data_IF_536034740470
#
_entry.id   IF_536034740470
#
_cell.length_a   1.000
_cell.length_b   1.000
_cell.length_c   1.000
_cell.angle_alpha   90.00
_cell.angle_beta   90.00
_cell.angle_gamma   90.00
#
_symmetry.space_group_name_H-M   'P 1'
#
loop_
_entity.id
_entity.type
_entity.pdbx_description
1 polymer ?
#
# COMPACT_ATOMS: atom_id res chain seq x y z
N UNK A 1 9.13 25.99 -60.81
CA UNK A 1 9.11 27.37 -59.07
C UNK A 1 7.66 27.21 -58.74
N UNK A 2 7.32 26.69 -57.44
CA UNK A 2 8.39 26.62 -56.29
C UNK A 2 8.00 25.88 -54.98
N UNK A 3 9.01 24.61 -54.67
CA UNK A 3 8.33 23.60 -53.31
C UNK A 3 8.26 24.41 -52.69
N UNK A 4 8.16 24.30 -51.48
CA UNK A 4 7.64 24.89 -50.17
C UNK A 4 6.88 24.32 -48.93
N UNK A 5 7.66 22.98 -48.79
CA UNK A 5 7.07 22.50 -46.98
C UNK A 5 7.84 23.48 -46.53
N UNK A 6 7.20 24.14 -45.58
CA UNK A 6 7.13 24.51 -44.52
C UNK A 6 6.84 23.15 -42.89
N UNK A 7 7.40 22.01 -43.16
CA UNK A 7 7.31 21.48 -41.86
C UNK A 7 8.16 22.08 -40.55
N UNK A 8 7.67 23.04 -39.81
CA UNK A 8 8.14 23.21 -38.71
C UNK A 8 7.18 23.32 -37.32
N UNK A 9 7.23 21.93 -36.36
CA UNK A 9 7.34 22.24 -35.32
C UNK A 9 8.35 21.73 -34.74
N UNK A 10 9.41 21.73 -34.73
CA UNK A 10 10.26 20.26 -34.10
C UNK A 10 11.35 21.17 -33.04
N UNK A 11 11.67 22.50 -33.16
CA UNK A 11 12.25 22.66 -32.17
C UNK A 11 12.27 23.08 -30.91
N UNK A 12 10.57 23.85 -30.69
CA UNK A 12 9.95 23.72 -28.83
C UNK A 12 10.13 22.13 -28.32
N UNK A 13 9.57 21.36 -29.10
CA UNK A 13 9.45 20.14 -28.55
C UNK A 13 11.07 19.43 -28.31
N UNK A 14 11.97 19.93 -28.99
CA UNK A 14 13.09 18.88 -28.92
C UNK A 14 13.91 19.50 -27.46
N UNK A 15 13.58 20.81 -27.46
CA UNK A 15 14.11 21.63 -26.24
C UNK A 15 13.73 21.36 -24.86
N UNK A 16 12.02 20.90 -24.77
CA UNK A 16 11.50 20.08 -23.96
C UNK A 16 11.83 18.74 -23.58
N UNK A 17 12.62 18.44 -24.42
CA UNK A 17 12.81 16.76 -24.46
C UNK A 17 14.60 17.04 -23.65
N UNK A 18 14.74 17.70 -24.25
CA UNK A 18 16.69 17.73 -23.74
C UNK A 18 16.65 18.60 -21.89
N UNK A 19 15.31 19.40 -22.21
CA UNK A 19 15.05 19.86 -20.52
C UNK A 19 14.23 18.48 -19.64
N UNK A 20 13.60 18.04 -19.83
CA UNK A 20 13.43 16.72 -19.36
C UNK A 20 14.28 15.66 -19.07
N UNK A 21 14.75 15.39 -19.86
CA UNK A 21 16.00 14.46 -19.96
C UNK A 21 17.20 14.67 -18.85
N UNK A 22 17.85 16.29 -18.91
CA UNK A 22 18.44 16.89 -18.12
C UNK A 22 17.88 16.90 -16.42
N UNK A 23 16.62 17.06 -15.96
CA UNK A 23 15.78 17.13 -15.15
C UNK A 23 15.74 15.65 -14.77
N UNK A 24 15.26 14.77 -15.24
CA UNK A 24 16.06 13.03 -14.84
C UNK A 24 17.48 12.77 -14.64
N UNK A 25 18.11 13.07 -15.36
CA UNK A 25 19.27 12.94 -15.22
C UNK A 25 19.77 13.36 -14.00
N UNK A 26 19.73 14.70 -13.58
CA UNK A 26 19.87 15.09 -11.96
C UNK A 26 19.06 15.12 -11.00
N UNK A 27 18.05 14.64 -11.44
CA UNK A 27 16.92 13.69 -10.28
C UNK A 27 18.07 12.37 -9.70
N UNK A 28 18.02 11.42 -11.04
CA UNK A 28 18.74 10.12 -11.14
C UNK A 28 20.15 10.39 -9.74
N UNK A 29 21.11 11.18 -10.00
CA UNK A 29 22.37 11.61 -9.51
C UNK A 29 22.24 12.03 -8.12
N UNK A 30 21.48 12.71 -7.62
CA UNK A 30 20.63 13.05 -6.57
C UNK A 30 19.98 11.96 -5.64
N UNK A 31 19.26 10.99 -6.23
CA UNK A 31 18.65 9.79 -5.45
C UNK A 31 19.38 9.29 -4.33
N UNK A 32 20.36 8.75 -4.82
CA UNK A 32 21.48 8.24 -4.01
C UNK A 32 21.88 9.04 -2.74
N UNK A 33 22.56 10.10 -2.83
CA UNK A 33 22.87 11.06 -2.05
C UNK A 33 21.78 10.88 -0.48
N UNK A 34 20.23 11.63 -1.40
CA UNK A 34 19.60 11.40 -0.80
C UNK A 34 18.72 10.36 0.23
N UNK A 35 19.40 9.09 -0.11
CA UNK A 35 18.83 7.56 0.11
C UNK A 35 19.96 7.46 1.28
N UNK A 36 21.34 7.87 1.41
CA UNK A 36 22.49 7.82 2.03
C UNK A 36 22.28 8.61 3.30
N UNK A 37 21.38 9.76 3.36
CA UNK A 37 21.26 11.13 4.19
C UNK A 37 20.21 10.45 4.89
N UNK A 38 19.02 9.57 4.59
CA UNK A 38 17.81 9.15 5.07
C UNK A 38 18.37 8.29 5.88
N UNK A 39 19.11 6.84 5.39
CA UNK A 39 19.81 6.07 6.04
C UNK A 39 20.78 6.50 7.58
N UNK A 40 21.53 7.45 7.20
CA UNK A 40 22.46 8.09 8.28
C UNK A 40 21.50 8.92 9.47
N UNK A 41 20.42 8.91 8.99
CA UNK A 41 19.22 10.05 10.09
C UNK A 41 18.55 9.05 10.45
N UNK A 42 18.06 7.63 9.87
CA UNK A 42 17.54 6.96 10.93
C UNK A 42 18.62 6.23 11.69
N UNK A 43 19.40 6.33 12.01
CA UNK A 43 20.81 5.45 12.47
C UNK A 43 21.44 6.47 13.81
N UNK A 44 20.99 7.93 13.83
CA UNK A 44 20.96 8.64 14.69
C UNK A 44 20.28 8.62 15.68
N UNK A 45 20.30 8.73 17.15
CA UNK A 45 19.19 8.30 18.36
C UNK A 45 17.94 9.08 17.94
N UNK A 46 16.97 8.54 18.16
CA UNK A 46 15.19 8.58 17.98
C UNK A 46 15.14 10.59 18.13
N UNK A 47 15.53 10.99 18.99
CA UNK A 47 14.33 12.85 19.06
C UNK A 47 15.23 13.69 18.05
N UNK A 48 16.57 13.52 17.41
CA UNK A 48 17.05 14.00 16.72
C UNK A 48 17.31 13.89 15.54
N UNK A 49 17.48 12.31 14.99
CA UNK A 49 17.50 12.04 13.69
C UNK A 49 16.07 12.22 12.98
N UNK A 50 15.02 11.43 13.02
CA UNK A 50 13.79 11.97 13.16
C UNK A 50 13.74 13.24 12.11
N UNK A 51 13.42 14.19 12.64
CA UNK A 51 13.13 15.67 11.74
C UNK A 51 14.24 15.08 10.19
N UNK A 52 15.27 14.95 10.41
CA UNK A 52 16.12 14.75 9.22
C UNK A 52 15.68 13.78 8.29
N UNK A 53 15.32 12.63 8.63
CA UNK A 53 14.69 11.55 7.87
C UNK A 53 13.71 11.25 7.26
N UNK A 54 12.80 12.39 7.82
CA UNK A 54 11.28 12.91 7.12
C UNK A 54 11.62 14.05 6.09
N UNK A 55 12.64 14.94 6.56
CA UNK A 55 13.47 15.51 5.21
C UNK A 55 14.25 15.25 4.29
N UNK A 56 14.48 14.23 4.75
CA UNK A 56 15.28 13.19 3.54
C UNK A 56 13.85 12.44 2.78
N UNK A 57 13.30 11.87 3.36
CA UNK A 57 11.75 11.23 2.63
C UNK A 57 11.11 12.25 1.70
N UNK A 58 11.40 13.47 2.25
CA UNK A 58 10.60 14.73 1.53
C UNK A 58 11.26 14.46 0.02
N UNK A 59 12.63 14.87 0.33
CA UNK A 59 13.29 15.06 -0.63
C UNK A 59 13.43 13.89 -1.48
N UNK A 60 13.56 12.86 -1.39
CA UNK A 60 13.38 11.71 -2.25
C UNK A 60 11.98 11.26 -2.76
N UNK A 61 10.76 11.97 -2.30
CA UNK A 61 9.75 11.82 -2.99
C UNK A 61 9.62 12.77 -3.48
N UNK A 62 10.10 13.64 -3.94
CA UNK A 62 9.93 15.06 -4.56
C UNK A 62 11.11 14.73 -5.73
N UNK A 63 12.06 13.98 -5.90
CA UNK A 63 12.92 13.69 -7.16
C UNK A 63 12.28 12.33 -7.56
N UNK A 64 11.42 11.81 -7.09
CA UNK A 64 10.62 10.57 -7.46
C UNK A 64 9.55 10.92 -9.04
N UNK A 65 8.50 12.20 -7.60
CA UNK A 65 7.83 12.84 -8.03
C UNK A 65 8.21 13.74 -9.14
N UNK A 66 9.27 13.75 -9.89
CA UNK A 66 9.85 15.20 -10.90
C UNK A 66 10.60 13.92 -12.29
N UNK A 67 11.21 13.10 -11.47
CA UNK A 67 11.44 11.73 -12.54
C UNK A 67 10.69 11.24 -13.01
N UNK A 68 9.38 10.87 -12.21
CA UNK A 68 8.09 10.03 -12.96
C UNK A 68 7.64 11.29 -13.90
N UNK A 69 7.47 12.85 -13.43
CA UNK A 69 6.71 13.49 -14.37
C UNK A 69 7.73 13.87 -15.90
N UNK A 70 8.43 13.94 -15.67
CA UNK A 70 9.50 14.48 -17.43
C UNK A 70 9.05 12.90 -17.54
N UNK A 71 9.82 11.24 -17.32
CA UNK A 71 9.53 10.36 -18.04
C UNK A 71 7.99 10.00 -18.58
N UNK A 72 7.10 10.50 -17.63
CA UNK A 72 5.98 10.42 -18.26
C UNK A 72 5.29 11.61 -19.29
N UNK A 73 5.93 12.67 -19.38
CA UNK A 73 5.74 13.66 -20.51
C UNK A 73 6.21 13.05 -21.72
N UNK A 74 7.38 12.22 -21.69
CA UNK A 74 7.89 11.53 -22.90
C UNK A 74 7.65 10.04 -23.39
N UNK A 75 6.96 9.25 -22.13
CA UNK A 75 6.31 7.86 -22.86
C UNK A 75 5.57 7.63 -21.50
N UNK A 76 4.40 7.36 -21.49
CA UNK A 76 3.38 7.33 -20.60
C UNK A 76 4.03 6.01 -19.78
N UNK A 77 3.35 5.71 -18.61
CA UNK A 77 3.57 4.44 -17.44
C UNK A 77 2.92 3.48 -17.95
N UNK A 78 3.94 2.67 -17.98
CA UNK A 78 3.31 0.79 -18.37
C UNK A 78 2.71 0.47 -17.12
N UNK A 79 1.45 -0.12 -17.06
CA UNK A 79 0.61 -0.68 -16.21
C UNK A 79 0.52 -2.19 -16.45
N UNK A 80 0.85 -2.52 -15.32
CA UNK A 80 0.47 -4.13 -15.36
C UNK A 80 -1.07 -4.63 -14.22
N UNK A 81 -2.03 -4.59 -14.75
CA UNK A 81 -3.14 -5.17 -14.08
C UNK A 81 -2.80 -6.71 -13.21
N UNK A 82 -2.92 -7.24 -12.20
CA UNK A 82 -3.10 -9.02 -11.73
C UNK A 82 -4.14 -8.58 -10.93
N UNK A 83 -4.22 -10.02 -10.43
CA UNK A 83 -5.39 -10.45 -9.18
C UNK A 83 -4.35 -10.04 -8.14
N UNK A 84 -4.72 -8.90 -6.90
CA UNK A 84 -3.88 -9.05 -5.82
C UNK A 84 -5.54 -8.64 -4.54
N UNK A 85 -4.59 -9.26 -3.28
CA UNK A 85 -5.26 -8.83 -1.85
C UNK A 85 -5.44 -7.43 -1.52
N UNK A 86 -6.75 -7.14 -1.95
CA UNK A 86 -7.25 -5.48 -1.85
C UNK A 86 -7.14 -4.53 -0.94
N UNK A 87 -7.42 -5.44 -0.13
CA UNK A 87 -7.61 -4.91 1.31
C UNK A 87 -6.24 -3.95 2.20
N UNK A 88 -5.18 -5.26 1.98
CA UNK A 88 -3.73 -5.66 2.38
C UNK A 88 -3.61 -4.02 1.36
N UNK A 89 -3.26 -4.14 0.16
CA UNK A 89 -3.14 -2.98 -0.27
C UNK A 89 -3.19 -1.70 -0.08
N UNK A 90 -4.54 -1.55 0.26
CA UNK A 90 -5.56 -0.41 0.51
C UNK A 90 -4.76 0.17 1.75
N UNK A 91 -4.42 -0.90 2.24
CA UNK A 91 -3.94 -0.51 4.11
C UNK A 91 -3.10 0.47 4.24
N UNK A 92 -2.28 -0.58 3.09
CA UNK A 92 -0.20 0.32 2.79
C UNK A 92 -0.74 1.78 2.60
N UNK A 93 -1.69 2.14 1.54
CA UNK A 93 -2.15 3.36 1.40
C UNK A 93 -2.32 4.40 2.19
N UNK A 94 -3.75 4.08 3.24
CA UNK A 94 -4.14 4.28 4.38
C UNK A 94 -3.34 4.44 5.42
N UNK A 95 -2.39 3.95 5.13
CA UNK A 95 -0.78 3.72 6.69
C UNK A 95 0.01 4.92 5.82
N UNK A 96 0.07 5.06 4.73
CA UNK A 96 0.93 6.25 4.21
C UNK A 96 -0.19 7.83 4.42
N UNK A 97 -1.10 7.77 4.26
CA UNK A 97 -2.13 9.05 4.33
C UNK A 97 -1.97 9.39 5.83
N UNK A 98 -1.99 8.61 6.28
CA UNK A 98 -1.99 8.88 7.99
C UNK A 98 -0.73 9.59 8.63
N UNK A 99 0.11 8.74 8.29
CA UNK A 99 1.91 9.20 8.31
C UNK A 99 2.08 10.68 7.66
N UNK A 100 1.48 11.26 6.61
CA UNK A 100 1.73 12.54 5.68
C UNK A 100 0.99 13.45 6.20
N UNK A 101 -0.18 12.73 6.64
CA UNK A 101 -0.95 14.03 7.70
C UNK A 101 -0.51 14.45 8.75
N UNK A 102 0.41 13.57 9.63
CA UNK A 102 0.67 13.82 10.65
C UNK A 102 1.95 14.71 10.65
N UNK A 103 2.57 14.68 9.32
CA UNK A 103 3.38 15.74 9.34
C UNK A 103 3.27 16.47 8.96
N UNK A 104 2.28 17.09 8.93
CA UNK A 104 1.60 18.77 8.45
C UNK A 104 0.51 19.13 9.67
N UNK A 105 0.69 18.46 10.46
CA UNK A 105 -0.40 18.67 12.23
C UNK A 105 -1.79 18.22 11.67
N UNK A 106 -1.98 17.64 10.53
CA UNK A 106 -3.11 17.27 9.89
C UNK A 106 -4.15 15.63 10.58
N UNK A 107 -5.74 16.24 10.91
CA UNK A 107 -6.66 14.99 11.11
C UNK A 107 -6.70 14.05 9.79
N UNK A 108 -6.27 12.62 10.08
CA UNK A 108 -6.50 12.13 8.65
C UNK A 108 -7.54 11.25 9.04
N UNK A 109 -9.30 11.21 8.02
CA UNK A 109 -10.18 10.49 8.13
C UNK A 109 -9.95 9.09 6.72
N UNK A 110 -10.05 7.90 7.09
CA UNK A 110 -9.68 6.74 5.95
C UNK A 110 -11.05 6.19 6.61
N UNK A 111 -11.88 5.82 5.30
CA UNK A 111 -12.96 5.13 5.11
C UNK A 111 -12.81 3.81 3.92
N UNK A 112 -12.66 2.72 4.15
CA UNK A 112 -12.31 1.33 2.93
C UNK A 112 -13.75 0.92 3.62
N UNK A 113 -14.31 1.18 2.76
CA UNK A 113 -15.44 0.53 2.40
C UNK A 113 -15.46 -0.49 2.40
N UNK A 114 -16.35 -1.44 1.73
CA UNK A 114 -16.81 -3.44 1.69
C UNK A 114 -15.80 -3.15 0.18
N UNK A 115 -14.67 -4.11 0.54
CA UNK A 115 -13.83 -4.30 -0.35
C UNK A 115 -13.92 -5.83 -0.86
N UNK A 116 -13.78 -6.24 -2.03
CA UNK A 116 -13.39 -7.50 -2.26
C UNK A 116 -12.25 -8.32 -1.99
N UNK A 117 -11.98 -9.34 -1.49
CA UNK A 117 -10.90 -9.67 -0.88
C UNK A 117 -9.85 -9.85 -2.11
N UNK A 118 -9.73 -10.14 -3.28
CA UNK A 118 -8.91 -10.34 -4.43
C UNK A 118 -9.68 -9.48 -5.43
N UNK A 119 -9.12 -8.49 -6.32
CA UNK A 119 -9.23 -7.91 -7.63
C UNK A 119 -8.34 -7.45 -8.65
N UNK A 120 -8.47 -8.07 -9.69
CA UNK A 120 -7.82 -7.56 -10.71
C UNK A 120 -7.29 -5.68 -10.61
N UNK A 121 -6.18 -5.81 -10.38
CA UNK A 121 -5.75 -3.74 -10.28
C UNK A 121 -4.16 -3.74 -10.69
N UNK A 122 -3.80 -2.64 -11.11
CA UNK A 122 -1.85 -2.76 -10.72
C UNK A 122 -2.01 -2.57 -9.16
N UNK A 123 -0.74 -3.27 -8.83
CA UNK A 123 -0.47 -3.33 -7.54
C UNK A 123 0.60 -1.93 -7.62
N UNK A 124 1.44 -1.94 -8.15
CA UNK A 124 2.43 -0.63 -8.32
C UNK A 124 1.53 0.85 -8.85
N UNK A 125 1.11 0.83 -9.74
CA UNK A 125 0.25 2.32 -10.35
C UNK A 125 -0.56 3.10 -9.23
N UNK A 126 -1.81 2.03 -8.46
CA UNK A 126 -2.76 2.47 -7.83
C UNK A 126 -2.37 2.92 -6.29
N UNK A 127 -1.47 2.30 -5.47
CA UNK A 127 -1.02 2.64 -4.11
C UNK A 127 0.23 4.01 -5.07
N UNK A 128 0.72 4.32 -5.74
CA UNK A 128 1.69 5.30 -6.31
C UNK A 128 0.76 6.48 -6.71
N UNK A 129 -0.62 5.94 -7.66
CA UNK A 129 -1.38 7.03 -8.11
C UNK A 129 -1.90 8.00 -6.67
N UNK A 130 -2.57 7.28 -5.70
CA UNK A 130 -3.25 7.74 -4.10
C UNK A 130 -2.50 8.15 -3.30
N UNK A 131 -1.16 7.73 -3.30
CA UNK A 131 -0.23 8.30 -2.66
C UNK A 131 0.31 9.82 -2.89
N UNK A 132 0.34 9.97 -4.24
CA UNK A 132 0.56 11.35 -5.01
C UNK A 132 -0.65 12.15 -4.27
N UNK A 133 -1.82 11.49 -5.04
CA UNK A 133 -3.03 12.79 -3.89
C UNK A 133 -2.66 12.67 -2.92
N UNK A 134 -2.46 11.87 -2.21
CA UNK A 134 -2.66 12.18 -0.61
C UNK A 134 -1.41 13.54 0.08
N UNK A 135 -0.10 12.91 -1.04
CA UNK A 135 0.61 13.77 -0.64
C UNK A 135 0.56 15.47 -0.78
N UNK A 136 -0.05 15.38 -2.37
CA UNK A 136 -0.89 16.84 -2.52
C UNK A 136 -1.80 17.33 -1.63
N UNK A 137 -2.90 16.73 -1.26
CA UNK A 137 -3.76 16.67 -0.15
C UNK A 137 -3.39 17.65 1.09
N UNK A 138 -2.31 16.12 1.83
CA UNK A 138 -1.43 16.85 2.71
C UNK A 138 -0.94 18.01 2.96
N UNK A 139 0.33 18.37 1.58
CA UNK A 139 0.88 19.38 1.64
C UNK A 139 0.06 20.72 2.14
N UNK A 140 -1.44 20.70 0.88
CA UNK A 140 -2.02 21.83 0.78
C UNK A 140 -3.07 22.01 1.87
N UNK A 141 -2.99 21.23 2.98
CA UNK A 141 -4.30 21.15 4.36
C UNK A 141 -3.36 21.14 5.62
N UNK A 142 -2.23 22.12 5.78
CA UNK A 142 -1.18 22.32 7.49
C UNK A 142 -2.39 22.55 8.31
N UNK A 143 -2.49 21.78 9.45
CA UNK A 143 -3.11 22.18 10.62
C UNK A 143 -4.65 21.51 10.43
N UNK A 144 -4.89 21.12 9.24
CA UNK A 144 -6.85 20.75 8.70
C UNK A 144 -7.00 19.36 8.72
N UNK A 145 -7.53 18.81 7.70
CA UNK A 145 -8.07 17.95 7.44
C UNK A 145 -7.79 16.94 6.21
N UNK A 146 -6.96 15.79 6.10
CA UNK A 146 -7.10 15.08 4.80
C UNK A 146 -8.07 13.67 5.23
N UNK A 147 -8.45 13.61 3.75
CA UNK A 147 -9.55 12.18 4.26
C UNK A 147 -9.25 11.17 2.86
N UNK A 148 -9.18 10.32 3.25
CA UNK A 148 -8.89 9.04 2.02
C UNK A 148 -10.66 8.29 1.76
N UNK A 149 -11.37 8.22 0.55
CA UNK A 149 -12.62 7.43 1.07
C UNK A 149 -12.72 6.28 -0.43
N UNK A 150 -12.69 4.85 0.09
CA UNK A 150 -12.86 3.91 -1.56
C UNK A 150 -13.85 2.98 -1.02
N UNK A 151 -14.61 2.93 -2.11
CA UNK A 151 -15.99 2.00 -2.35
C UNK A 151 -15.70 1.23 -3.15
N UNK A 152 -15.51 -0.36 -3.11
CA UNK A 152 -15.78 -1.02 -4.28
C UNK A 152 -17.00 -1.58 -5.04
N UNK A 153 -17.41 -1.09 -6.14
CA UNK A 153 -19.39 -1.55 -6.81
C UNK A 153 -19.01 -1.96 -7.65
N UNK A 154 -20.21 -2.83 -7.59
CA UNK A 154 -20.77 -4.10 -8.84
C UNK A 154 -22.09 -2.89 -9.74
N UNK A 155 -21.44 -2.59 -10.72
CA UNK A 155 -22.16 -1.35 -11.63
C UNK A 155 -22.80 -2.15 -13.11
N UNK A 156 -23.43 -1.49 -13.93
CA UNK A 156 -23.65 -1.95 -15.32
C UNK A 156 -22.53 -1.48 -15.77
N UNK A 157 -21.68 -2.49 -16.46
CA UNK A 157 -20.05 -2.45 -16.83
C UNK A 157 -19.13 -2.66 -16.18
N UNK A 158 -18.93 -3.04 -15.12
CA UNK A 158 -17.98 -4.01 -14.88
C UNK A 158 -17.70 -3.53 -13.39
N UNK A 159 -16.88 -4.01 -12.30
CA UNK A 159 -16.06 -3.46 -10.90
C UNK A 159 -15.50 -2.64 -10.82
N UNK A 160 -15.76 -1.80 -10.09
CA UNK A 160 -14.84 -0.34 -9.93
C UNK A 160 -14.76 -0.27 -8.62
N UNK A 161 -13.36 0.77 -8.75
CA UNK A 161 -13.18 0.85 -7.38
C UNK A 161 -12.82 2.21 -7.44
N UNK A 162 -14.35 2.96 -6.83
CA UNK A 162 -14.01 4.75 -6.37
C UNK A 162 -13.12 4.89 -5.61
N UNK A 163 -12.36 5.94 -6.06
CA UNK A 163 -11.54 6.36 -5.07
C UNK A 163 -11.57 8.07 -4.64
N UNK A 164 -11.61 8.70 -3.89
CA UNK A 164 -11.58 9.97 -3.04
C UNK A 164 -10.78 10.12 -1.93
N UNK A 165 -9.94 10.81 -2.99
CA UNK A 165 -9.22 11.77 -1.76
C UNK A 165 -9.55 13.64 -1.68
N UNK A 166 -10.00 13.60 -0.43
CA UNK A 166 -9.93 15.18 -0.50
C UNK A 166 -9.02 15.79 0.86
N UNK A 167 -8.71 17.03 1.19
CA UNK A 167 -8.06 18.12 2.38
C UNK A 167 -8.46 19.36 2.19
N UNK A 168 -8.56 20.27 3.65
CA UNK A 168 -9.45 21.17 3.62
C UNK A 168 -8.64 22.37 2.72
N UNK A 169 -7.54 22.18 2.48
CA UNK A 169 -7.26 23.18 1.34
C UNK A 169 -6.68 22.61 0.67
N UNK A 170 -7.48 21.43 0.08
CA UNK A 170 -7.74 21.12 -1.57
C UNK A 170 -8.80 23.18 -2.26
N UNK A 171 -7.98 23.35 -3.17
CA UNK A 171 -9.34 24.04 -3.62
C UNK A 171 -10.24 23.54 -4.99
N UNK A 172 -11.63 23.38 -4.76
CA UNK A 172 -12.48 23.00 -5.21
C UNK A 172 -13.08 23.40 -6.42
N UNK A 173 -12.78 22.11 -7.19
CA UNK A 173 -12.92 22.49 -8.93
C UNK A 173 -12.56 22.59 -9.99
N UNK A 174 -10.81 22.73 -9.69
CA UNK A 174 -10.01 23.25 -10.29
C UNK A 174 -8.96 21.59 -10.51
N UNK A 175 -8.46 21.54 -11.69
CA UNK A 175 -7.35 20.84 -11.84
C UNK A 175 -6.61 21.35 -12.26
N UNK A 176 -5.68 21.87 -11.42
CA UNK A 176 -4.23 23.01 -11.59
C UNK A 176 -3.33 22.25 -12.41
N UNK A 177 -2.80 22.83 -14.07
CA UNK A 177 -1.95 22.54 -14.29
C UNK A 177 -0.44 22.36 -13.88
N UNK A 178 0.10 21.36 -13.32
CA UNK A 178 1.58 21.40 -12.28
C UNK A 178 1.97 22.77 -12.17
N UNK A 179 1.91 22.84 -13.08
CA UNK A 179 3.13 24.01 -13.99
C UNK A 179 2.98 25.13 -14.08
N UNK A 180 1.04 25.43 -14.24
CA UNK A 180 0.96 26.92 -14.93
C UNK A 180 0.76 27.63 -13.31
N UNK A 181 1.53 28.58 -13.33
CA UNK A 181 2.33 29.87 -12.85
C UNK A 181 1.45 30.71 -11.95
N UNK A 182 0.60 30.21 -11.04
CA UNK A 182 -0.47 31.01 -10.20
C UNK A 182 -1.31 29.77 -9.59
N UNK A 183 -0.31 29.57 -8.23
CA UNK A 183 -1.33 29.41 -7.19
C UNK A 183 0.00 29.49 -5.92
N UNK A 184 -0.40 29.89 -4.50
CA UNK A 184 0.11 29.95 -3.36
C UNK A 184 0.41 28.73 -3.11
N UNK A 185 0.34 27.18 -4.11
CA UNK A 185 1.04 25.89 -3.46
C UNK A 185 2.12 25.85 -3.70
N UNK A 186 2.34 24.86 -2.45
CA UNK A 186 3.92 24.22 -2.97
C UNK A 186 4.30 23.36 -4.01
N UNK A 187 5.43 24.20 -4.69
CA UNK A 187 5.55 23.02 -5.78
C UNK A 187 5.74 21.49 -5.46
N UNK A 188 6.24 21.23 -4.90
CA UNK A 188 6.01 19.66 -4.67
C UNK A 188 4.49 19.02 -4.72
N UNK A 189 3.61 19.97 -4.03
CA UNK A 189 2.41 19.25 -4.22
C UNK A 189 1.72 19.74 -5.18
N UNK A 190 1.96 20.52 -6.36
CA UNK A 190 1.49 20.70 -7.49
C UNK A 190 2.26 20.02 -8.33
N UNK A 191 3.70 18.95 -8.32
CA UNK A 191 4.46 18.07 -9.29
C UNK A 191 3.73 16.65 -8.79
N UNK A 192 3.33 16.53 -7.35
CA UNK A 192 2.77 15.43 -6.81
C UNK A 192 1.27 14.94 -7.89
N UNK A 193 0.43 16.29 -7.49
CA UNK A 193 -0.32 15.97 -8.65
C UNK A 193 -0.40 16.43 -10.24
N UNK A 194 0.13 16.87 -11.09
CA UNK A 194 0.72 16.59 -12.16
C UNK A 194 1.13 15.29 -12.58
N UNK A 195 2.09 14.36 -11.77
CA UNK A 195 2.29 12.87 -12.24
C UNK A 195 1.14 11.96 -11.53
N UNK A 196 0.05 12.76 -10.96
CA UNK A 196 -0.94 11.69 -11.02
C UNK A 196 -1.86 11.90 -11.62
N UNK A 197 -2.32 12.80 -12.50
CA UNK A 197 -3.03 13.33 -13.62
C UNK A 197 -2.77 11.97 -14.91
N UNK A 198 -0.84 12.41 -15.06
CA UNK A 198 -0.52 11.19 -15.72
C UNK A 198 -0.41 9.92 -15.75
N UNK A 199 -0.14 9.23 -14.61
CA UNK A 199 -0.47 7.40 -14.23
C UNK A 199 -2.18 7.32 -13.91
N UNK A 200 -2.98 8.28 -13.90
CA UNK A 200 -4.56 8.42 -14.11
C UNK A 200 -4.76 8.05 -15.52
N UNK A 201 -4.24 8.64 -16.33
CA UNK A 201 -4.36 8.78 -17.89
C UNK A 201 -3.97 7.74 -18.57
N UNK A 202 -2.84 6.85 -17.97
CA UNK A 202 -1.83 5.77 -18.13
C UNK A 202 -2.96 4.53 -18.08
N UNK A 203 -3.81 4.26 -16.28
CA UNK A 203 -4.83 3.63 -15.81
C UNK A 203 -5.66 3.88 -16.72
N UNK A 204 -5.97 4.81 -17.81
CA UNK A 204 -7.34 5.07 -18.62
C UNK A 204 -8.63 5.92 -18.09
N UNK A 205 -8.33 5.89 -16.89
CA UNK A 205 -9.21 6.63 -15.80
C UNK A 205 -9.00 8.26 -15.24
N UNK A 206 -9.78 8.66 -16.23
CA UNK A 206 -9.25 9.77 -15.86
C UNK A 206 -9.46 11.00 -14.28
N UNK A 207 -8.80 11.18 -13.71
CA UNK A 207 -8.79 11.93 -12.38
C UNK A 207 -10.05 13.23 -12.72
N UNK A 208 -10.77 13.65 -11.44
CA UNK A 208 -12.01 14.29 -11.43
C UNK A 208 -11.95 15.47 -10.34
N UNK A 209 -12.19 16.86 -10.22
CA UNK A 209 -11.99 17.52 -9.21
C UNK A 209 -13.80 17.25 -8.65
N UNK A 210 -13.78 17.28 -7.33
CA UNK A 210 -14.74 17.02 -6.22
C UNK A 210 -14.21 18.52 -5.88
N UNK A 211 -16.11 19.17 -5.87
CA UNK A 211 -16.07 20.01 -5.14
C UNK A 211 -16.85 19.69 -3.35
N UNK A 212 -17.08 20.68 -2.81
CA UNK A 212 -18.05 20.88 -1.34
C UNK A 212 -18.72 19.77 -1.26
N UNK A 213 -19.20 19.00 0.00
CA UNK A 213 -18.18 19.87 1.10
C UNK A 213 -16.79 18.77 1.55
N UNK A 214 -16.43 18.23 0.54
CA UNK A 214 -14.96 17.68 0.62
C UNK A 214 -14.02 18.44 -0.93
N UNK A 215 -13.09 19.40 -0.74
CA UNK A 215 -12.61 19.46 -2.25
C UNK A 215 -11.84 18.64 -2.17
N UNK A 216 -11.25 17.95 -3.23
CA UNK A 216 -10.75 16.57 -3.53
C UNK A 216 -10.83 15.99 -4.94
N UNK A 217 -9.96 15.01 -5.50
CA UNK A 217 -10.05 14.68 -6.13
C UNK A 217 -10.16 13.25 -6.25
N UNK A 218 -11.22 12.85 -7.30
CA UNK A 218 -11.98 10.94 -6.91
C UNK A 218 -11.52 10.66 -8.23
N UNK A 219 -11.29 9.43 -8.40
CA UNK A 219 -11.20 8.67 -9.85
C UNK A 219 -11.83 7.22 -9.46
N UNK A 220 -12.25 6.45 -10.79
CA UNK A 220 -12.91 5.30 -11.11
C UNK A 220 -12.05 4.24 -11.71
N UNK A 221 -11.65 3.60 -10.93
CA UNK A 221 -10.62 2.24 -11.39
C UNK A 221 -10.97 0.71 -12.00
N UNK A 222 -11.02 0.58 -13.37
CA UNK A 222 -11.28 -0.70 -13.21
C UNK A 222 -11.28 -1.72 -12.56
N UNK A 223 -11.85 -2.82 -11.36
CA UNK A 223 -11.77 -3.52 -10.55
C UNK A 223 -12.13 -4.76 -10.76
N UNK A 224 -12.31 -5.80 -11.34
CA UNK A 224 -13.28 -7.00 -11.28
C UNK A 224 -12.56 -7.88 -10.93
N UNK A 225 -13.21 -8.42 -9.57
CA UNK A 225 -13.16 -9.76 -9.09
C UNK A 225 -11.90 -10.40 -9.28
N UNK A 226 -11.14 -11.29 -8.53
CA UNK A 226 -10.54 -12.07 -8.79
C UNK A 226 -10.54 -13.47 -7.56
N UNK A 227 -10.31 -15.00 -8.16
CA UNK A 227 -9.99 -15.58 -7.28
C UNK A 227 -8.51 -15.51 -6.15
N UNK A 228 -8.54 -16.00 -5.30
CA UNK A 228 -7.60 -16.08 -3.98
C UNK A 228 -6.30 -16.79 -5.15
N UNK A 229 -6.76 -17.92 -5.93
CA UNK A 229 -6.21 -18.89 -6.22
C UNK A 229 -5.13 -18.28 -7.51
N UNK A 230 -5.89 -17.08 -7.87
CA UNK A 230 -5.40 -16.61 -9.10
C UNK A 230 -3.87 -15.41 -8.67
N UNK A 231 -3.89 -15.05 -7.51
CA UNK A 231 -2.40 -14.01 -6.90
C UNK A 231 -1.16 -14.94 -6.90
N UNK A 232 -0.55 -14.06 -7.46
CA UNK A 232 0.88 -14.64 -7.52
C UNK A 232 1.72 -14.05 -6.19
N UNK A 233 1.80 -15.40 -5.73
CA UNK A 233 2.92 -15.00 -4.02
C UNK A 233 3.99 -14.85 -4.73
N UNK A 234 4.82 -13.72 -3.56
CA UNK A 234 6.15 -13.10 -3.77
C UNK A 234 7.22 -14.49 -3.41
N UNK A 235 8.21 -14.47 -4.06
CA UNK A 235 9.10 -15.24 -3.63
C UNK A 235 9.38 -15.16 -2.28
N UNK A 236 9.17 -16.13 -1.22
CA UNK A 236 10.41 -15.87 0.08
C UNK A 236 11.56 -15.32 -0.55
N UNK A 237 11.49 -14.15 0.56
CA UNK A 237 12.84 -13.61 1.01
C UNK A 237 13.98 -14.24 1.85
N UNK A 238 15.38 -14.64 1.89
CA UNK A 238 16.15 -15.49 2.61
C UNK A 238 16.23 -14.17 3.91
N UNK A 239 16.01 -15.34 5.26
CA UNK A 239 15.44 -15.02 6.17
C UNK A 239 16.46 -15.50 7.27
N UNK A 240 16.88 -14.34 7.35
CA UNK A 240 18.06 -14.70 9.19
C UNK A 240 17.49 -15.64 10.09
N UNK A 241 17.46 -16.55 10.39
CA UNK A 241 17.34 -17.13 11.60
C UNK A 241 16.50 -16.40 12.56
N UNK A 242 15.19 -15.45 12.93
CA UNK A 242 15.10 -14.37 13.62
C UNK A 242 13.96 -14.84 14.71
N UNK A 243 13.49 -16.24 14.05
CA UNK A 243 12.26 -16.69 15.16
C UNK A 243 12.39 -18.15 15.02
N UNK A 244 14.21 -18.60 15.57
CA UNK A 244 14.19 -19.98 15.81
C UNK A 244 13.34 -20.60 16.91
N UNK A 245 13.19 -21.77 16.89
CA UNK A 245 12.80 -22.70 17.91
C UNK A 245 11.30 -22.47 18.66
N UNK A 246 10.40 -21.92 17.49
CA UNK A 246 8.68 -21.29 17.73
C UNK A 246 8.00 -22.64 17.30
N UNK A 247 7.34 -23.54 17.75
CA UNK A 247 6.07 -24.31 16.71
C UNK A 247 5.36 -23.23 16.63
N UNK A 248 4.80 -23.24 15.35
CA UNK A 248 3.97 -22.61 14.04
C UNK A 248 3.08 -23.33 13.98
N UNK A 249 1.48 -23.25 14.42
CA UNK A 249 0.53 -23.97 13.40
C UNK A 249 -0.40 -23.49 12.61
N UNK A 250 -0.33 -23.81 11.06
CA UNK A 250 -0.61 -22.91 9.53
C UNK A 250 -1.85 -23.78 9.41
N UNK A 251 -3.16 -22.78 9.85
CA UNK A 251 -4.08 -23.44 8.76
C UNK A 251 -4.61 -22.78 7.83
N UNK A 252 -4.10 -22.77 6.62
CA UNK A 252 -4.44 -22.39 5.48
C UNK A 252 -4.83 -23.34 4.45
N UNK A 253 -5.88 -23.04 3.87
CA UNK A 253 -6.78 -24.18 2.95
C UNK A 253 -5.98 -23.73 1.40
N UNK A 254 -5.65 -22.82 0.96
CA UNK A 254 -4.98 -22.65 -0.33
C UNK A 254 -3.74 -23.49 -0.28
N UNK A 255 -3.52 -24.15 -1.10
CA UNK A 255 -2.01 -24.77 -0.91
C UNK A 255 -1.37 -23.67 -1.07
N UNK A 256 -0.87 -23.19 -2.34
CA UNK A 256 0.13 -22.65 -3.01
C UNK A 256 0.19 -21.39 -1.55
N UNK A 257 -0.82 -20.47 -0.68
CA UNK A 257 -0.52 -19.31 0.36
C UNK A 257 -0.01 -20.52 1.40
N UNK A 258 -0.29 -21.83 1.82
CA UNK A 258 0.18 -22.88 3.02
C UNK A 258 1.36 -22.96 2.57
N UNK A 259 1.99 -23.38 1.55
CA UNK A 259 3.71 -23.16 1.07
C UNK A 259 3.93 -22.31 0.91
N UNK A 260 3.89 -21.21 0.76
CA UNK A 260 4.59 -19.90 1.19
C UNK A 260 4.68 -19.38 2.49
N UNK A 261 3.72 -19.59 3.06
CA UNK A 261 3.97 -19.82 4.77
C UNK A 261 4.42 -20.30 4.95
N UNK A 262 5.18 -21.62 4.92
CA UNK A 262 5.48 -22.85 5.10
C UNK A 262 7.04 -22.74 5.09
N UNK A 263 7.41 -21.93 4.12
CA UNK A 263 8.69 -21.61 3.76
C UNK A 263 9.05 -20.68 3.94
N UNK A 264 8.50 -19.62 4.25
CA UNK A 264 8.97 -18.14 4.96
C UNK A 264 9.15 -18.72 6.06
N UNK A 265 8.40 -19.48 7.22
CA UNK A 265 8.14 -19.33 9.02
C UNK A 265 9.17 -20.14 8.42
N UNK A 266 9.88 -21.27 8.09
CA UNK A 266 11.06 -22.24 8.08
C UNK A 266 12.13 -21.38 7.91
N UNK A 267 12.15 -20.69 6.52
CA UNK A 267 13.35 -19.94 6.39
C UNK A 267 13.84 -18.78 7.58
N UNK A 268 13.09 -18.66 8.31
CA UNK A 268 13.02 -17.96 9.82
C UNK A 268 13.17 -18.67 11.08
N UNK A 269 13.29 -20.16 10.95
CA UNK A 269 13.72 -20.90 11.88
C UNK A 269 12.65 -21.72 12.83
N UNK A 270 11.40 -20.86 12.69
CA UNK A 270 10.26 -21.92 12.93
C UNK A 270 10.05 -23.43 12.50
N UNK A 271 9.54 -24.32 13.79
CA UNK A 271 8.83 -25.14 13.28
C UNK A 271 7.24 -25.22 12.92
N UNK A 272 7.19 -25.59 11.70
CA UNK A 272 5.54 -25.39 11.22
C UNK A 272 4.92 -26.94 11.25
N UNK A 273 3.86 -26.66 11.93
CA UNK A 273 2.71 -27.73 11.79
C UNK A 273 1.92 -27.37 11.03
N UNK A 274 1.75 -28.41 9.61
CA UNK A 274 0.50 -27.47 8.49
C UNK A 274 -1.06 -27.96 9.25
N UNK A 275 -2.19 -27.24 9.76
CA UNK A 275 -3.51 -27.92 9.32
C UNK A 275 -4.10 -28.17 8.25
N UNK A 276 -4.55 -29.15 8.11
CA UNK A 276 -6.10 -29.09 6.92
C UNK A 276 -7.02 -29.05 6.99
N UNK A 277 -7.56 -29.01 8.15
CA UNK A 277 -8.83 -28.65 8.76
C UNK A 277 -9.10 -28.13 10.27
N UNK A 278 -9.77 -27.41 10.59
CA UNK A 278 -10.52 -27.04 11.93
C UNK A 278 -9.97 -28.06 12.77
N UNK A 279 -10.43 -29.18 13.14
CA UNK A 279 -10.00 -29.98 13.97
C UNK A 279 -8.59 -30.48 14.30
N UNK A 280 -8.18 -30.66 12.87
CA UNK A 280 -6.29 -30.56 13.09
C UNK A 280 -5.95 -29.90 13.67
N UNK A 281 -6.20 -28.92 13.45
CA UNK A 281 -5.84 -27.32 14.20
C UNK A 281 -5.69 -27.30 15.23
N UNK A 282 -7.10 -27.93 15.94
CA UNK A 282 -7.53 -27.65 17.24
C UNK A 282 -6.05 -28.89 17.96
N UNK A 283 -6.34 -30.16 17.45
CA UNK A 283 -5.41 -31.25 17.85
C UNK A 283 -4.20 -30.36 18.17
N UNK A 284 -3.61 -30.40 16.76
CA UNK A 284 -1.93 -29.67 16.73
C UNK A 284 -1.78 -28.31 18.23
N UNK A 285 -2.84 -27.35 17.88
CA UNK A 285 -3.13 -26.56 18.86
C UNK A 285 -2.76 -27.33 19.97
N UNK A 286 -3.26 -28.27 20.57
CA UNK A 286 -3.13 -28.43 22.16
C UNK A 286 -1.12 -29.16 22.12
N UNK A 287 -0.86 -28.83 21.34
CA UNK A 287 0.99 -29.17 21.43
C UNK A 287 1.61 -27.87 21.50
N UNK A 288 1.28 -26.49 21.70
CA UNK A 288 1.66 -25.64 21.31
C UNK A 288 2.07 -25.16 22.93
N UNK A 289 3.09 -24.79 23.18
CA UNK A 289 3.18 -23.94 24.22
C UNK A 289 2.88 -22.80 24.21
N UNK A 290 3.52 -21.42 25.34
CA UNK A 290 2.97 -19.88 25.73
C UNK A 290 3.52 -19.13 24.95
N UNK A 291 4.28 -19.44 23.70
CA UNK A 291 5.22 -18.82 23.39
C UNK A 291 5.08 -19.01 21.95
N UNK A 292 3.59 -19.89 21.71
CA UNK A 292 3.63 -20.70 20.39
C UNK A 292 2.43 -20.20 19.79
N UNK A 293 2.04 -19.92 18.53
CA UNK A 293 0.96 -19.67 17.63
C UNK A 293 0.03 -20.02 16.85
N UNK A 294 -0.87 -20.01 16.69
CA UNK A 294 -1.93 -20.79 15.58
C UNK A 294 -1.72 -19.24 14.72
N UNK A 295 -1.39 -19.43 12.79
CA UNK A 295 -1.88 -18.55 12.21
C UNK A 295 -2.92 -19.27 11.05
N UNK A 296 -4.27 -18.59 10.91
CA UNK A 296 -5.37 -18.99 10.50
C UNK A 296 -5.43 -18.08 9.37
N UNK A 297 -5.78 -18.47 8.38
CA UNK A 297 -6.82 -18.03 7.22
C UNK A 297 -7.85 -17.22 7.54
N UNK A 298 -8.20 -16.10 7.05
CA UNK A 298 -9.56 -15.75 7.56
C UNK A 298 -10.95 -16.80 6.71
N UNK A 299 -12.34 -16.38 6.90
CA UNK A 299 -13.29 -17.46 6.68
C UNK A 299 -13.76 -17.52 5.31
N UNK A 300 -12.60 -18.82 4.76
CA UNK A 300 -12.64 -19.64 3.83
C UNK A 300 -13.59 -20.92 4.04
N UNK A 301 -14.21 -21.67 2.51
CA UNK A 301 -15.32 -22.53 2.89
C UNK A 301 -14.60 -23.74 3.79
N UNK A 302 -15.07 -24.10 5.02
CA UNK A 302 -14.90 -24.89 6.02
C UNK A 302 -13.80 -24.53 7.11
N UNK A 303 -13.25 -23.14 7.53
CA UNK A 303 -12.91 -22.68 8.23
C UNK A 303 -13.49 -21.16 9.16
N UNK A 304 -13.93 -21.22 10.05
CA UNK A 304 -14.56 -20.59 10.75
C UNK A 304 -13.46 -19.99 12.09
N UNK A 305 -12.54 -18.97 11.80
CA UNK A 305 -11.44 -18.50 12.76
C UNK A 305 -11.78 -17.88 13.99
N UNK A 306 -13.69 -17.27 13.88
CA UNK A 306 -14.18 -16.97 15.17
C UNK A 306 -14.85 -17.97 16.02
N UNK A 307 -14.91 -19.47 15.40
CA UNK A 307 -15.23 -20.53 16.72
C UNK A 307 -14.53 -21.09 16.42
N UNK A 308 -13.26 -21.05 15.57
CA UNK A 308 -11.95 -21.78 16.41
C UNK A 308 -11.14 -21.19 17.54
N UNK A 309 -11.30 -19.67 17.41
CA UNK A 309 -10.82 -19.28 18.92
C UNK A 309 -11.74 -19.27 19.97
N UNK A 310 -13.00 -19.70 19.60
CA UNK A 310 -14.05 -19.82 20.95
C UNK A 310 -13.66 -21.45 21.42
N UNK A 311 -13.06 -22.13 20.64
CA UNK A 311 -12.68 -23.71 20.99
C UNK A 311 -11.71 -23.69 21.62
N UNK A 312 -10.65 -23.25 21.21
CA UNK A 312 -9.07 -22.93 21.82
C UNK A 312 -9.53 -22.51 23.26
N UNK A 313 -9.87 -21.33 23.05
CA UNK A 313 -10.25 -20.81 24.59
C UNK A 313 -11.08 -22.06 25.37
N UNK A 314 -11.37 -22.15 25.41
CA UNK A 314 -12.74 -23.28 26.00
C UNK A 314 -11.59 -24.95 26.19
N UNK A 315 -10.84 -24.85 25.38
CA UNK A 315 -10.11 -26.23 25.94
C UNK A 315 -8.87 -26.33 27.03
N UNK A 316 -8.19 -24.66 26.20
CA UNK A 316 -7.05 -24.77 27.02
C UNK A 316 -7.27 -22.97 27.89
N UNK A 317 -8.07 -22.85 28.11
CA UNK A 317 -8.82 -21.48 29.15
C UNK A 317 -7.60 -20.48 28.62
N UNK A 318 -7.01 -19.52 29.89
CA UNK A 318 -5.70 -18.70 30.09
C UNK A 318 -4.54 -19.59 29.33
N UNK A 319 -4.15 -21.03 28.97
CA UNK A 319 -3.38 -21.42 28.29
C UNK A 319 -3.54 -21.89 26.79
N UNK A 320 -4.56 -21.16 25.91
CA UNK A 320 -4.91 -21.11 24.76
C UNK A 320 -3.36 -20.66 24.01
N UNK A 321 -3.31 -20.81 22.66
CA UNK A 321 -2.37 -20.17 22.20
C UNK A 321 -2.86 -19.67 21.15
N UNK A 322 -1.89 -18.04 20.97
CA UNK A 322 -2.06 -16.87 20.31
C UNK A 322 -2.62 -17.24 19.00
N UNK A 323 -3.67 -16.92 18.84
CA UNK A 323 -4.28 -17.03 17.35
C UNK A 323 -4.09 -15.97 16.44
N UNK A 324 -3.48 -15.76 15.59
CA UNK A 324 -2.75 -14.70 14.57
C UNK A 324 -3.87 -14.74 13.44
N UNK A 325 -4.79 -13.74 12.98
CA UNK A 325 -6.01 -14.17 11.47
C UNK A 325 -4.70 -13.39 10.32
N UNK A 326 -4.64 -14.20 9.05
CA UNK A 326 -4.31 -13.92 8.42
C UNK A 326 -5.34 -13.46 7.05
N UNK A 327 -6.05 -12.39 7.64
CA UNK A 327 -7.27 -11.80 6.65
C UNK A 327 -6.98 -10.97 5.31
N UNK A 328 -7.84 -11.79 4.28
CA UNK A 328 -8.09 -10.97 3.24
C UNK A 328 -8.83 -9.54 3.30
N UNK A 329 -10.18 -10.05 4.41
CA UNK A 329 -10.95 -8.79 4.26
C UNK A 329 -10.35 -7.99 6.18
N UNK A 330 -11.25 -7.06 6.21
CA UNK A 330 -11.54 -6.72 7.55
C UNK A 330 -12.40 -7.72 8.66
N UNK A 331 -11.86 -7.92 9.22
CA UNK A 331 -12.57 -9.24 10.35
C UNK A 331 -13.36 -8.34 11.21
N UNK A 332 -14.55 -8.78 11.32
CA UNK A 332 -15.97 -8.17 12.30
C UNK A 332 -15.83 -8.21 14.04
N UNK A 333 -14.67 -9.34 14.22
CA UNK A 333 -14.69 -9.43 15.73
C UNK A 333 -12.99 -9.49 15.72
N UNK A 334 -12.53 -9.19 16.82
CA UNK A 334 -11.27 -8.71 17.23
C UNK A 334 -10.28 -10.04 17.74
N UNK A 335 -9.31 -10.05 17.02
CA UNK A 335 -8.03 -11.16 17.31
C UNK A 335 -7.29 -11.00 17.64
N UNK A 336 -6.09 -12.08 18.20
CA UNK A 336 -5.29 -11.57 19.56
C UNK A 336 -3.78 -10.79 18.44
N UNK A 337 -3.76 -11.22 17.17
CA UNK A 337 -3.31 -10.23 16.09
C UNK A 337 -3.96 -10.29 15.15
N UNK A 338 -3.49 -9.51 14.22
CA UNK A 338 -4.40 -9.43 11.98
C UNK A 338 -3.16 -9.25 11.50
N UNK A 339 -2.94 -9.87 10.56
CA UNK A 339 -2.00 -9.42 9.42
C UNK A 339 -3.21 -9.88 8.03
N UNK A 340 -2.94 -8.73 7.23
CA UNK A 340 -3.42 -8.63 5.84
C UNK A 340 -2.56 -9.47 4.82
N UNK A 341 -3.56 -10.31 3.85
CA UNK A 341 -2.89 -10.72 2.72
C UNK A 341 -2.57 -9.65 1.96
N UNK A 342 -1.38 -9.76 1.13
CA UNK A 342 -0.48 -11.10 1.56
C UNK A 342 0.57 -10.35 2.47
N UNK A 343 0.67 -10.83 3.71
CA UNK A 343 1.74 -10.72 4.89
C UNK A 343 3.27 -10.41 4.01
N UNK A 344 3.49 -9.19 4.01
CA UNK A 344 5.68 -9.12 4.09
C UNK A 344 6.16 -10.10 5.63
N UNK A 345 7.33 -10.54 5.31
CA UNK A 345 8.06 -11.58 5.99
C UNK A 345 8.32 -10.88 7.18
N UNK A 346 8.58 -9.72 7.03
CA UNK A 346 8.96 -8.70 8.31
C UNK A 346 7.34 -8.36 8.87
N UNK A 347 6.40 -8.09 8.35
CA UNK A 347 5.07 -8.09 9.07
C UNK A 347 4.73 -8.91 9.89
N UNK A 348 5.00 -10.75 9.20
CA UNK A 348 4.85 -11.71 9.94
C UNK A 348 5.39 -11.99 11.20
N UNK A 349 6.93 -12.08 10.92
CA UNK A 349 7.61 -12.05 12.12
C UNK A 349 7.28 -10.87 13.24
N UNK A 350 7.30 -9.59 13.13
CA UNK A 350 7.22 -8.53 13.99
C UNK A 350 5.62 -9.24 14.41
N UNK A 351 4.44 -9.65 14.21
CA UNK A 351 3.20 -9.55 14.68
C UNK A 351 3.75 -11.12 15.47
N UNK A 352 4.42 -11.96 14.71
CA UNK A 352 4.53 -13.70 15.79
C UNK A 352 5.74 -12.58 17.12
N UNK A 353 6.59 -12.11 17.11
CA UNK A 353 7.55 -11.28 17.95
C UNK A 353 6.61 -10.93 19.05
N UNK A 354 5.63 -10.11 18.65
CA UNK A 354 4.29 -9.38 19.83
C UNK A 354 3.75 -10.14 20.35
N UNK A 355 3.03 -11.16 19.74
CA UNK A 355 2.10 -12.36 20.33
C UNK A 355 2.98 -12.61 21.57
N UNK A 356 4.16 -13.36 21.36
CA UNK A 356 4.90 -13.73 22.23
C UNK A 356 5.68 -13.35 23.13
N UNK A 357 5.17 -11.90 23.32
CA UNK A 357 5.87 -10.74 24.66
C UNK A 357 4.40 -10.45 25.50
N UNK A 358 3.75 -10.97 24.96
CA UNK A 358 1.80 -10.61 25.33
C UNK A 358 1.33 -11.65 26.64
N UNK A 359 2.25 -13.17 26.36
CA UNK A 359 2.25 -13.96 26.91
C UNK A 359 3.04 -14.83 27.52
#
# INVERSE_FOLDING_TARGET
>A
MREGTESTPAVPALEAQVRGAMLAALAHDLRAPWARLRQQAVLLAAEAGQPLAASAEQQLALLEDLQDFVRWELQAPETVAAPVYLHGLLQEVAALGARLARQQEAAFHCDLGALPPVAVIDREAVPRLLGKLLRHAAAVSPGGSVRLALAWQQEAGGAWLHCSVAGSGVSGGCMEHPLRGRTQVPAAAALALGSAVQLAQALRSPLRAQAAPWPGHAIALACPLAAESEVLLPVPPDLALAATGRRIVVLEPLAAMRDYLTELLLGAGCEVLAAHDMDDALQLAGQLGRHEALLCADQVSGIDAGLLRKRLRARHGAAAPALLLHAAQAPQEEYDALLYKPASAGALLAALANLAQRA
#
